data_IF_731189630784
#
_entry.id   IF_731189630784
#
_cell.length_a   1.000
_cell.length_b   1.000
_cell.length_c   1.000
_cell.angle_alpha   90.00
_cell.angle_beta   90.00
_cell.angle_gamma   90.00
#
_symmetry.space_group_name_H-M   'P 1'
#
loop_
_entity.id
_entity.type
_entity.pdbx_description
1 polymer ?
#
# COMPACT_ATOMS: atom_id res chain seq x y z
N UNK A 1 -7.41 15.58 -6.98
CA UNK A 1 -7.98 16.00 -5.60
C UNK A 1 -7.06 16.01 -4.59
N UNK A 2 -6.31 16.85 -3.85
CA UNK A 2 -5.31 17.14 -2.73
C UNK A 2 -6.39 16.71 -1.28
N UNK A 3 -6.17 15.62 -1.19
CA UNK A 3 -7.10 14.67 0.31
C UNK A 3 -6.58 15.55 1.19
N UNK A 4 -7.08 16.29 1.99
CA UNK A 4 -6.65 16.81 2.95
C UNK A 4 -6.47 16.09 4.56
N UNK A 5 -5.25 15.74 4.54
CA UNK A 5 -4.90 15.67 6.24
C UNK A 5 -4.72 16.67 7.03
N UNK A 6 -4.81 16.42 8.15
CA UNK A 6 -4.95 17.43 9.12
C UNK A 6 -3.66 18.45 9.09
N UNK A 7 -4.35 19.91 9.45
CA UNK A 7 -3.68 21.14 9.21
C UNK A 7 -2.35 21.36 9.43
N UNK A 8 -1.90 20.58 11.02
CA UNK A 8 -0.56 20.87 11.44
C UNK A 8 0.62 20.31 10.21
N UNK A 9 0.28 19.03 9.58
CA UNK A 9 1.62 18.29 9.01
C UNK A 9 1.53 18.78 7.27
N UNK A 10 0.51 19.46 6.82
CA UNK A 10 0.52 20.14 5.61
C UNK A 10 1.84 20.44 4.48
N UNK A 11 2.86 20.49 4.84
CA UNK A 11 4.32 21.63 4.66
C UNK A 11 5.36 20.44 4.76
N UNK A 12 4.95 19.15 5.10
CA UNK A 12 5.93 18.44 5.32
C UNK A 12 6.42 17.37 3.77
N UNK A 13 5.46 16.54 3.09
CA UNK A 13 5.15 15.88 2.09
C UNK A 13 4.25 15.88 1.21
N UNK A 14 3.86 16.14 -0.20
CA UNK A 14 3.26 16.14 -0.91
C UNK A 14 3.46 14.91 -1.61
N UNK A 15 1.71 14.14 -1.83
CA UNK A 15 1.56 13.06 -2.43
C UNK A 15 1.06 13.39 -3.64
N UNK A 16 1.25 12.74 -4.92
CA UNK A 16 0.64 12.45 -5.87
C UNK A 16 -0.13 11.25 -5.87
N UNK A 17 -1.51 11.69 -5.74
CA UNK A 17 -2.27 9.89 -5.79
C UNK A 17 -2.10 9.09 -6.59
N UNK A 18 -2.48 8.95 -7.97
CA UNK A 18 -2.46 8.37 -8.76
C UNK A 18 -1.41 8.62 -10.05
N UNK A 19 -0.82 7.82 -11.13
CA UNK A 19 -0.83 8.01 -12.45
C UNK A 19 -1.33 8.33 -13.48
N UNK A 20 -1.19 9.63 -14.23
CA UNK A 20 -2.65 9.79 -14.88
C UNK A 20 -2.74 8.80 -16.02
N UNK A 21 -1.62 8.46 -16.56
CA UNK A 21 -1.46 7.13 -17.31
C UNK A 21 -2.03 5.98 -17.16
N UNK A 22 -2.73 5.84 -15.98
CA UNK A 22 -3.39 4.65 -15.35
C UNK A 22 -2.10 3.73 -14.60
N UNK A 23 -2.33 2.56 -14.17
CA UNK A 23 -1.60 1.44 -13.35
C UNK A 23 -2.46 0.58 -13.16
N UNK A 24 -1.75 -0.85 -12.70
CA UNK A 24 -2.25 -2.01 -12.30
C UNK A 24 -3.03 -1.98 -10.99
N UNK A 25 -2.54 -1.00 -10.10
CA UNK A 25 -3.58 -1.04 -8.97
C UNK A 25 -4.42 -0.79 -9.21
N UNK A 26 -5.43 -0.76 -8.08
CA UNK A 26 -6.50 -0.81 -7.84
C UNK A 26 -7.16 -2.05 -8.14
N UNK A 27 -6.59 -3.10 -8.17
CA UNK A 27 -7.60 -4.53 -9.01
C UNK A 27 -7.36 -4.35 -10.36
N UNK A 28 -6.62 -3.09 -10.72
CA UNK A 28 -6.43 -3.19 -12.50
C UNK A 28 -5.66 -4.43 -13.41
N UNK A 29 -4.75 -4.95 -12.41
CA UNK A 29 -3.69 -6.10 -13.00
C UNK A 29 -4.06 -6.91 -13.68
N UNK A 30 -5.55 -7.36 -14.26
CA UNK A 30 -5.62 -8.15 -15.26
C UNK A 30 -6.31 -7.38 -16.45
N UNK A 31 -6.40 -5.83 -16.40
CA UNK A 31 -7.08 -5.29 -17.68
C UNK A 31 -5.92 -3.83 -17.81
N UNK A 32 -4.70 -3.78 -16.89
CA UNK A 32 -3.63 -2.80 -17.64
C UNK A 32 -2.70 -3.23 -18.82
N UNK A 33 -2.94 -2.74 -19.62
CA UNK A 33 -2.12 -2.59 -20.45
C UNK A 33 -1.08 -1.21 -21.15
N UNK A 34 -0.23 -2.03 -20.76
CA UNK A 34 1.26 -0.72 -21.20
C UNK A 34 1.09 0.28 -22.37
N UNK A 35 0.69 -1.19 -23.45
CA UNK A 35 1.10 -0.75 -24.79
C UNK A 35 0.08 0.45 -25.51
N UNK A 36 -1.09 0.84 -24.42
CA UNK A 36 -2.15 1.82 -25.09
C UNK A 36 -1.48 3.09 -24.49
N UNK A 37 0.17 3.60 -23.97
CA UNK A 37 0.64 4.59 -23.73
C UNK A 37 1.31 5.08 -24.62
N UNK A 38 1.32 6.77 -24.78
CA UNK A 38 1.96 7.32 -25.59
C UNK A 38 3.50 7.92 -24.38
N UNK A 39 4.52 7.73 -25.46
CA UNK A 39 5.50 7.56 -24.22
C UNK A 39 6.04 9.03 -24.38
N UNK A 40 5.38 9.66 -24.98
CA UNK A 40 5.89 11.25 -25.52
C UNK A 40 5.13 12.00 -24.95
N UNK A 41 3.71 11.59 -24.25
CA UNK A 41 2.72 12.44 -23.90
C UNK A 41 2.96 11.97 -22.56
N UNK A 42 3.54 11.29 -22.18
CA UNK A 42 3.64 10.26 -20.76
C UNK A 42 4.79 11.14 -20.28
N UNK A 43 6.09 11.31 -21.14
CA UNK A 43 7.13 11.62 -20.76
C UNK A 43 6.97 13.37 -20.24
N UNK A 44 6.17 14.03 -21.55
CA UNK A 44 5.43 15.91 -21.26
C UNK A 44 4.82 15.85 -19.74
N UNK A 45 4.19 15.30 -19.81
CA UNK A 45 3.00 15.13 -18.78
C UNK A 45 3.92 15.18 -17.21
N UNK A 46 4.94 14.01 -17.43
CA UNK A 46 5.86 14.03 -15.69
C UNK A 46 6.16 15.60 -15.81
N UNK A 47 6.88 15.73 -16.79
CA UNK A 47 8.11 17.34 -16.89
C UNK A 47 7.06 18.07 -16.63
N UNK A 48 5.79 18.60 -16.64
CA UNK A 48 4.97 19.39 -16.24
C UNK A 48 4.11 18.92 -15.03
N UNK A 49 3.99 18.33 -14.57
CA UNK A 49 3.37 17.72 -12.99
C UNK A 49 5.53 18.51 -12.40
N UNK A 50 6.53 17.88 -12.67
CA UNK A 50 7.47 17.90 -11.88
C UNK A 50 7.93 19.62 -11.95
N UNK A 51 7.92 20.56 -13.02
CA UNK A 51 8.03 22.22 -13.16
C UNK A 51 6.94 22.63 -12.21
N UNK A 52 5.61 22.42 -12.19
CA UNK A 52 4.56 22.68 -10.96
C UNK A 52 5.01 22.14 -9.76
N UNK A 53 5.53 20.54 -9.35
CA UNK A 53 6.27 20.82 -7.93
C UNK A 53 7.45 21.47 -7.57
N UNK A 54 7.80 21.51 -8.53
CA UNK A 54 9.15 22.90 -8.41
C UNK A 54 8.76 23.83 -7.68
N UNK A 55 7.75 24.93 -8.70
CA UNK A 55 7.08 26.02 -8.06
C UNK A 55 6.86 25.92 -6.78
N UNK A 56 5.91 25.18 -6.88
CA UNK A 56 5.07 24.90 -5.29
C UNK A 56 6.00 24.91 -4.19
N UNK A 57 7.15 24.22 -4.39
CA UNK A 57 8.21 24.02 -3.12
C UNK A 57 8.93 24.80 -3.04
N UNK A 58 9.23 25.77 -4.09
CA UNK A 58 10.07 27.00 -3.87
C UNK A 58 9.34 28.28 -3.15
N UNK A 59 8.15 28.16 -3.24
CA UNK A 59 7.11 28.56 -2.60
C UNK A 59 6.56 28.19 -1.20
N UNK A 60 7.52 27.00 -0.97
CA UNK A 60 7.04 26.58 0.82
C UNK A 60 6.05 25.82 1.03
N UNK A 61 4.78 24.90 -0.02
CA UNK A 61 3.79 24.74 0.04
C UNK A 61 3.87 23.11 1.06
N UNK A 62 5.34 22.44 0.44
CA UNK A 62 5.68 21.16 0.76
C UNK A 62 7.31 21.32 0.92
N UNK A 63 7.78 20.62 1.54
CA UNK A 63 9.23 20.01 1.71
C UNK A 63 9.67 18.79 0.57
N UNK A 64 8.89 17.56 1.06
CA UNK A 64 9.11 16.42 0.31
C UNK A 64 7.90 15.81 -0.74
N UNK A 65 8.86 14.78 -1.59
CA UNK A 65 7.55 14.75 -2.69
C UNK A 65 7.42 13.15 -2.41
N UNK A 66 5.75 12.41 -2.30
CA UNK A 66 5.85 11.60 -1.99
C UNK A 66 4.95 11.05 -3.65
N UNK A 67 4.99 9.97 -4.32
CA UNK A 67 4.10 9.31 -5.00
C UNK A 67 3.22 8.14 -4.60
N UNK A 68 1.97 8.34 -5.13
CA UNK A 68 1.36 6.85 -4.66
C UNK A 68 0.30 6.10 -6.16
N UNK A 69 0.05 4.51 -5.54
CA UNK A 69 -0.04 3.59 -6.70
C UNK A 69 0.36 3.67 -8.29
N UNK A 70 1.84 4.15 -7.60
CA UNK A 70 2.47 4.53 -8.71
C UNK A 70 3.61 3.09 -8.93
N UNK A 71 3.64 2.58 -10.44
CA UNK A 71 4.68 1.38 -10.74
C UNK A 71 5.95 1.55 -10.55
N UNK A 72 6.99 0.58 -10.74
CA UNK A 72 8.51 0.53 -10.59
C UNK A 72 9.02 1.59 -11.87
N UNK A 73 8.45 1.12 -13.17
CA UNK A 73 8.60 1.85 -14.25
C UNK A 73 8.61 3.43 -13.90
N UNK A 74 7.23 3.86 -13.45
CA UNK A 74 6.77 5.08 -13.31
C UNK A 74 7.58 6.17 -12.28
N UNK A 75 7.80 5.41 -11.26
CA UNK A 75 8.85 5.73 -10.00
C UNK A 75 10.21 6.20 -10.68
N UNK A 76 10.80 5.20 -11.06
CA UNK A 76 12.04 5.50 -11.85
C UNK A 76 12.35 6.58 -13.04
N UNK A 77 11.06 6.82 -13.64
CA UNK A 77 10.98 8.14 -14.37
C UNK A 77 11.03 9.27 -13.90
N UNK A 78 9.95 9.40 -12.33
CA UNK A 78 10.34 10.79 -11.64
C UNK A 78 11.67 10.92 -11.43
N UNK A 79 12.53 9.35 -10.63
CA UNK A 79 13.70 9.40 -10.20
C UNK A 79 14.95 10.45 -11.37
N UNK A 80 14.33 10.08 -12.42
CA UNK A 80 15.23 10.55 -13.83
C UNK A 80 15.25 11.42 -13.95
N UNK A 81 13.99 12.65 -14.00
CA UNK A 81 13.66 13.72 -14.29
C UNK A 81 13.57 14.29 -12.92
N UNK A 82 13.73 13.99 -11.79
CA UNK A 82 13.98 14.85 -10.78
C UNK A 82 15.91 14.92 -10.79
N UNK A 83 16.42 14.53 -11.19
CA UNK A 83 17.97 15.16 -11.05
C UNK A 83 18.02 15.91 -11.66
N UNK A 84 17.13 17.05 -12.82
CA UNK A 84 17.35 18.62 -12.74
C UNK A 84 17.02 19.61 -11.63
N UNK A 85 16.43 18.96 -10.83
CA UNK A 85 15.54 19.49 -9.72
C UNK A 85 16.11 19.05 -7.92
N UNK A 86 17.27 19.59 -8.09
CA UNK A 86 18.20 18.74 -6.68
C UNK A 86 17.36 19.05 -5.29
N UNK A 87 16.72 20.22 -5.49
CA UNK A 87 15.90 20.66 -4.04
C UNK A 87 14.82 19.63 -3.78
N UNK A 88 14.09 19.22 -5.00
CA UNK A 88 13.02 18.34 -4.95
C UNK A 88 13.52 16.64 -4.63
N UNK A 89 12.66 16.74 -3.62
CA UNK A 89 13.00 14.69 -3.00
C UNK A 89 12.08 14.17 -2.99
N UNK A 90 11.88 13.27 -3.97
CA UNK A 90 11.35 11.93 -3.80
C UNK A 90 11.50 10.64 -2.58
N UNK A 91 10.90 10.84 -1.86
CA UNK A 91 11.11 10.06 -0.58
C UNK A 91 10.16 8.55 -0.49
N UNK A 92 8.80 8.77 -0.96
CA UNK A 92 8.22 7.36 -0.51
C UNK A 92 6.96 7.23 -1.82
N UNK A 93 7.14 6.16 -2.10
CA UNK A 93 5.45 5.65 -2.55
C UNK A 93 4.73 5.25 -1.17
N UNK A 94 3.43 5.08 -1.65
CA UNK A 94 2.08 5.06 -0.70
C UNK A 94 1.14 4.07 -2.25
N UNK A 95 1.43 2.83 -1.59
CA UNK A 95 0.95 1.65 -2.29
C UNK A 95 0.33 0.62 -1.26
N UNK A 96 -0.92 -0.32 -1.77
CA UNK A 96 -1.53 -1.04 -1.17
C UNK A 96 -0.63 -2.12 -1.19
N UNK A 97 -0.64 -2.67 0.49
CA UNK A 97 0.03 -3.87 0.78
C UNK A 97 -0.45 -4.33 2.01
N UNK A 98 -0.35 -5.46 1.95
CA UNK A 98 -1.09 -6.47 3.00
C UNK A 98 -0.70 -8.09 2.39
N UNK A 99 -0.89 -8.68 3.54
CA UNK A 99 -0.93 -10.15 3.19
C UNK A 99 -1.33 -11.24 2.01
N UNK A 100 -2.72 -10.38 1.30
CA UNK A 100 -3.38 -10.40 0.42
C UNK A 100 -2.89 -9.61 -0.87
N UNK A 101 -2.44 -8.56 -0.58
CA UNK A 101 -1.15 -7.67 -1.50
C UNK A 101 -0.33 -7.51 -1.72
N UNK A 102 0.67 -8.42 -2.50
CA UNK A 102 2.06 -8.19 -2.25
C UNK A 102 2.90 -8.13 -3.43
N UNK A 103 2.31 -6.74 -4.49
CA UNK A 103 2.65 -6.89 -5.89
C UNK A 103 4.36 -5.88 -5.43
N UNK A 104 4.16 -5.13 -4.32
CA UNK A 104 5.59 -4.68 -4.31
C UNK A 104 6.69 -5.42 -3.82
N UNK A 105 6.34 -6.53 -3.53
CA UNK A 105 7.69 -8.09 -3.04
C UNK A 105 8.53 -7.99 -4.24
N UNK A 106 8.08 -7.51 -5.26
CA UNK A 106 8.63 -7.90 -6.78
C UNK A 106 9.70 -6.40 -6.88
N UNK A 107 9.04 -5.85 -8.31
CA UNK A 107 10.05 -4.93 -8.76
C UNK A 107 10.42 -3.64 -7.83
N UNK A 108 8.99 -3.54 -7.36
CA UNK A 108 9.10 -2.31 -6.51
C UNK A 108 10.30 -2.54 -5.07
N UNK A 109 10.05 -3.44 -4.36
CA UNK A 109 11.06 -3.66 -3.33
C UNK A 109 12.26 -3.15 -3.37
N UNK A 110 13.15 -3.99 -5.00
CA UNK A 110 14.23 -3.98 -5.36
C UNK A 110 14.58 -2.44 -5.51
N UNK A 111 13.61 -1.47 -6.28
CA UNK A 111 13.61 -0.34 -6.44
C UNK A 111 13.57 0.55 -5.14
N UNK A 112 12.87 0.36 -4.29
CA UNK A 112 12.62 0.98 -2.88
C UNK A 112 14.57 0.45 -1.95
N UNK A 113 14.76 -0.05 -2.28
CA UNK A 113 16.33 -0.60 -1.75
C UNK A 113 17.10 0.21 -2.08
N UNK A 114 17.71 0.11 -3.98
CA UNK A 114 18.73 0.70 -4.52
C UNK A 114 18.04 2.30 -4.42
N UNK A 115 17.09 2.97 -4.61
CA UNK A 115 16.99 4.80 -4.41
C UNK A 115 16.30 5.00 -3.25
N UNK A 116 16.75 4.05 -2.38
CA UNK A 116 16.33 4.69 -0.52
C UNK A 116 14.75 5.78 -0.68
N UNK A 117 14.28 4.56 -1.04
CA UNK A 117 12.27 5.29 -1.33
C UNK A 117 11.91 3.91 -0.62
N UNK A 118 11.05 4.58 0.54
CA UNK A 118 10.16 3.99 1.64
C UNK A 118 8.56 3.57 0.90
N UNK A 119 8.39 2.44 1.49
CA UNK A 119 6.63 1.66 1.11
C UNK A 119 6.02 2.74 2.22
N UNK A 120 4.95 3.67 2.35
CA UNK A 120 3.45 3.84 2.94
C UNK A 120 2.38 3.23 2.69
N UNK A 121 2.42 1.85 3.21
CA UNK A 121 1.58 0.59 3.10
C UNK A 121 -0.13 1.03 3.48
N UNK A 122 -0.80 1.20 2.71
CA UNK A 122 -2.35 1.57 3.07
C UNK A 122 -2.68 0.19 2.34
N UNK A 123 -4.13 -0.08 3.40
CA UNK A 123 -5.05 -1.16 3.57
C UNK A 123 -3.98 -2.64 4.70
N UNK A 124 -3.45 -2.40 5.16
CA UNK A 124 -2.74 -3.51 5.74
C UNK A 124 -3.44 -4.55 6.16
N UNK A 125 -5.10 -4.18 6.77
CA UNK A 125 -5.61 -5.46 7.23
C UNK A 125 -6.47 -5.62 5.53
N UNK A 126 -6.31 -4.90 4.68
CA UNK A 126 -7.54 -5.60 3.36
C UNK A 126 -8.84 -5.28 3.91
N UNK A 127 -8.96 -4.03 4.12
CA UNK A 127 -10.43 -3.25 4.75
C UNK A 127 -10.79 -4.00 5.85
N UNK A 128 -9.94 -4.48 6.89
CA UNK A 128 -10.55 -5.22 7.55
C UNK A 128 -11.10 -6.78 7.62
N UNK A 129 -10.82 -7.44 6.16
CA UNK A 129 -11.17 -8.86 5.43
C UNK A 129 -9.77 -9.82 6.32
N UNK A 130 -9.02 -9.31 6.37
CA UNK A 130 -7.51 -9.96 7.02
C UNK A 130 -8.06 -10.38 9.30
N UNK A 131 -8.71 -9.32 9.00
CA UNK A 131 -9.52 -9.33 11.34
C UNK A 131 -10.48 -11.08 11.38
N UNK A 132 -10.49 -11.47 9.86
CA UNK A 132 -11.91 -12.95 9.92
C UNK A 132 -13.08 -12.56 10.48
N UNK A 133 -13.28 -11.57 10.64
CA UNK A 133 -14.50 -11.06 11.37
C UNK A 133 -15.57 -11.09 9.85
N UNK A 134 -15.03 -11.36 9.21
CA UNK A 134 -16.14 -11.46 7.38
C UNK A 134 -16.47 -12.78 7.11
N UNK A 135 -15.52 -13.70 8.41
CA UNK A 135 -15.72 -15.63 7.48
C UNK A 135 -17.16 -15.99 7.93
N UNK A 136 -17.45 -16.74 7.44
CA UNK A 136 -18.67 -17.75 7.66
C UNK A 136 -20.29 -16.70 7.15
N UNK A 137 -19.86 -15.33 6.03
CA UNK A 137 -21.04 -14.51 5.14
C UNK A 137 -21.61 -13.88 6.69
N UNK A 138 -20.42 -13.70 7.91
CA UNK A 138 -20.84 -12.82 8.93
C UNK A 138 -20.67 -11.04 8.34
N UNK A 139 -21.53 -10.15 8.03
CA UNK A 139 -21.54 -8.69 8.16
C UNK A 139 -21.61 -7.85 8.90
N UNK A 140 -20.47 -7.72 9.75
CA UNK A 140 -21.07 -6.78 11.21
C UNK A 140 -21.62 -5.21 10.94
N UNK A 141 -22.78 -5.30 11.87
CA UNK A 141 -23.59 -4.04 11.22
C UNK A 141 -22.21 -2.16 11.79
N UNK A 142 -22.34 -1.35 10.71
CA UNK A 142 -21.11 -0.63 10.62
C UNK A 142 -20.11 -0.86 10.10
N UNK A 143 -19.59 -2.14 10.08
CA UNK A 143 -18.38 -2.88 9.15
C UNK A 143 -18.14 -1.79 7.63
N UNK A 144 -16.92 -2.00 7.28
CA UNK A 144 -16.57 -1.40 6.28
C UNK A 144 -17.34 -2.37 5.03
N UNK A 145 -17.50 -4.02 5.30
CA UNK A 145 -18.40 -4.51 4.23
C UNK A 145 -19.43 -3.95 4.23
N UNK A 146 -20.73 -4.12 5.45
CA UNK A 146 -21.49 -3.68 5.10
C UNK A 146 -22.12 -2.05 4.70
N UNK A 147 -21.40 -1.33 4.41
CA UNK A 147 -21.11 -0.23 3.55
C UNK A 147 -20.42 -0.33 2.19
N UNK A 148 -19.76 -1.18 2.03
CA UNK A 148 -18.99 -1.42 0.36
C UNK A 148 -18.90 -3.38 0.29
N UNK A 149 -19.76 -3.65 -0.50
CA UNK A 149 -20.04 -5.10 0.04
C UNK A 149 -18.66 -6.13 -0.87
N UNK A 150 -17.96 -5.18 -1.81
CA UNK A 150 -17.46 -6.05 -2.28
C UNK A 150 -15.75 -5.81 -1.89
N UNK A 151 -15.51 -4.66 -0.48
CA UNK A 151 -14.14 -4.52 -0.11
C UNK A 151 -13.57 -3.66 -1.23
N UNK A 152 -14.51 -2.80 -2.09
CA UNK A 152 -13.50 -2.45 -3.55
C UNK A 152 -12.87 -3.45 -4.35
N UNK A 153 -13.41 -4.44 -3.98
CA UNK A 153 -13.23 -5.75 -5.32
C UNK A 153 -11.99 -7.05 -4.66
N UNK A 154 -12.06 -7.15 -3.49
CA UNK A 154 -11.16 -7.42 -2.36
C UNK A 154 -11.45 -9.03 -2.12
N UNK A 155 -12.69 -9.24 -2.00
CA UNK A 155 -13.95 -10.71 -1.89
C UNK A 155 -13.92 -11.12 -3.16
N UNK A 156 -13.63 -12.17 -3.25
CA UNK A 156 -13.81 -13.15 -4.47
C UNK A 156 -13.31 -14.96 -3.66
N UNK A 157 -13.48 -15.74 -4.19
CA UNK A 157 -13.66 -17.11 -3.64
C UNK A 157 -12.00 -17.52 -3.48
N UNK A 158 -11.21 -16.84 -3.88
CA UNK A 158 -9.87 -17.23 -3.61
C UNK A 158 -9.07 -16.53 -2.53
N UNK A 159 -9.47 -15.38 -2.54
CA UNK A 159 -9.31 -14.27 -1.21
C UNK A 159 -9.92 -14.80 0.03
N UNK A 160 -10.68 -15.41 -0.22
CA UNK A 160 -11.75 -15.47 0.91
C UNK A 160 -11.11 -17.16 1.56
N UNK A 161 -10.50 -17.68 0.73
CA UNK A 161 -10.06 -19.07 1.51
C UNK A 161 -8.55 -18.68 1.70
N UNK A 162 -7.80 -17.56 1.35
CA UNK A 162 -6.92 -17.21 1.67
C UNK A 162 -6.52 -16.63 3.06
N UNK A 163 -7.86 -16.04 3.35
CA UNK A 163 -8.08 -15.41 4.76
C UNK A 163 -8.52 -16.59 5.93
N UNK A 164 -8.98 -17.49 5.43
CA UNK A 164 -9.43 -18.51 5.97
C UNK A 164 -8.15 -19.07 6.38
N UNK A 165 -7.15 -19.16 6.12
CA UNK A 165 -6.07 -20.12 5.80
C UNK A 165 -4.55 -19.12 6.47
N UNK A 166 -4.88 -17.89 6.99
CA UNK A 166 -4.01 -16.92 7.20
C UNK A 166 -4.53 -16.39 8.67
N UNK A 167 -6.17 -16.69 8.85
CA UNK A 167 -7.04 -16.59 10.37
C UNK A 167 -6.39 -17.90 11.09
N UNK A 168 -6.59 -19.01 10.57
CA UNK A 168 -6.07 -20.47 11.09
C UNK A 168 -4.18 -20.71 11.12
N UNK A 169 -3.43 -20.21 10.20
CA UNK A 169 -2.10 -19.68 10.77
C UNK A 169 -1.62 -18.76 12.23
N UNK A 170 -2.25 -18.01 12.35
CA UNK A 170 -2.41 -17.38 13.30
C UNK A 170 -3.21 -17.61 14.29
N UNK A 171 -4.03 -18.74 14.72
CA UNK A 171 -4.51 -19.29 15.50
C UNK A 171 -3.94 -20.49 16.15
N UNK A 172 -2.55 -20.63 15.27
CA UNK A 172 -1.93 -21.90 14.92
C UNK A 172 -0.44 -21.39 16.19
N UNK A 173 -0.08 -20.65 15.93
CA UNK A 173 0.86 -19.46 16.70
C UNK A 173 0.38 -18.57 17.98
N UNK A 174 -0.95 -18.78 18.24
CA UNK A 174 -1.44 -18.26 18.72
C UNK A 174 -1.67 -16.59 18.93
N UNK A 175 -1.44 -15.88 18.11
CA UNK A 175 -1.49 -14.88 17.66
C UNK A 175 -2.75 -14.41 16.94
N UNK A 176 -3.23 -12.97 17.88
CA UNK A 176 -4.25 -12.12 16.75
C UNK A 176 -3.56 -11.78 15.53
N UNK A 177 -5.31 -12.36 14.33
CA UNK A 177 -4.61 -12.32 13.07
C UNK A 177 -4.33 -10.48 12.28
N UNK A 178 -4.98 -9.84 13.15
CA UNK A 178 -4.91 -8.18 13.00
C UNK A 178 -3.08 -8.26 13.42
N UNK A 179 -2.53 -8.49 14.93
CA UNK A 179 -2.13 -8.56 15.07
C UNK A 179 -0.44 -9.16 14.11
N UNK A 180 -0.85 -10.48 13.02
CA UNK A 180 0.33 -10.82 12.41
C UNK A 180 0.12 -10.12 10.91
N UNK A 181 -0.93 -9.48 10.78
CA UNK A 181 -1.14 -8.78 9.78
C UNK A 181 -0.18 -7.92 9.77
N UNK A 182 -0.10 -6.89 10.79
CA UNK A 182 0.31 -5.50 10.73
C UNK A 182 1.68 -6.14 10.88
N UNK A 183 2.01 -6.38 12.01
CA UNK A 183 3.32 -7.06 11.88
C UNK A 183 4.19 -7.91 10.77
N UNK A 184 3.46 -8.05 9.77
CA UNK A 184 4.02 -8.99 8.71
C UNK A 184 4.29 -7.52 7.75
N UNK A 185 3.72 -6.18 7.88
CA UNK A 185 3.78 -5.45 7.19
C UNK A 185 4.88 -4.45 7.76
N UNK A 186 5.02 -4.43 8.98
CA UNK A 186 6.33 -3.75 9.38
C UNK A 186 7.35 -4.40 9.32
N UNK A 187 7.76 -5.62 9.62
CA UNK A 187 9.15 -6.17 9.46
C UNK A 187 9.27 -6.19 7.94
N UNK A 188 9.01 -5.33 7.11
CA UNK A 188 9.34 -5.66 5.40
C UNK A 188 10.44 -4.60 5.67
N UNK A 189 11.71 -4.61 4.67
CA UNK A 189 12.91 -4.10 4.68
C UNK A 189 12.80 -2.73 4.07
N UNK A 190 11.40 -2.33 3.37
CA UNK A 190 11.70 -1.41 2.56
C UNK A 190 10.25 -0.67 3.26
N UNK A 191 9.75 -0.88 4.27
CA UNK A 191 8.39 0.07 4.27
C UNK A 191 9.22 0.89 5.54
N UNK A 192 8.64 2.17 5.43
CA UNK A 192 8.34 3.62 5.78
C UNK A 192 7.37 3.42 7.28
N UNK A 193 6.16 3.39 6.64
CA UNK A 193 5.05 3.25 7.88
C UNK A 193 4.05 2.34 6.65
N UNK A 194 3.19 1.75 7.83
CA UNK A 194 1.85 1.23 8.18
C UNK A 194 0.96 2.10 8.14
N UNK A 195 0.18 2.16 6.99
CA UNK A 195 -1.16 3.33 7.13
C UNK A 195 -2.08 2.70 7.49
N UNK A 196 -3.15 2.71 8.87
CA UNK A 196 -4.35 1.89 8.95
C UNK A 196 -5.81 3.52 9.59
N UNK A 197 -6.87 2.49 9.35
CA UNK A 197 -7.93 3.26 9.90
C UNK A 197 -8.87 2.44 11.36
N UNK A 198 -9.28 2.65 12.28
CA UNK A 198 -9.83 2.54 13.08
C UNK A 198 -11.06 3.12 12.99
N UNK A 199 -12.33 2.42 13.42
CA UNK A 199 -13.26 2.96 13.78
C UNK A 199 -14.02 3.29 15.58
N UNK A 200 -13.32 2.88 15.87
CA UNK A 200 -13.58 2.87 17.26
C UNK A 200 -11.80 2.50 18.21
N UNK A 201 -11.66 2.94 19.24
CA UNK A 201 -10.60 3.05 20.54
C UNK A 201 -10.51 1.83 20.80
N UNK A 202 -11.06 0.47 20.48
CA UNK A 202 -11.16 -0.68 20.92
C UNK A 202 -10.16 -1.32 19.73
N UNK A 203 -10.27 -1.07 18.57
CA UNK A 203 -9.47 -1.24 17.35
C UNK A 203 -8.58 -0.70 17.36
N UNK A 204 -8.69 0.75 17.46
CA UNK A 204 -7.04 1.14 17.61
C UNK A 204 -5.75 0.83 18.10
N UNK A 205 -6.84 0.30 19.81
CA UNK A 205 -5.51 -0.22 20.37
C UNK A 205 -5.42 -1.28 19.96
N UNK A 206 -6.43 -2.60 19.57
CA UNK A 206 -6.04 -3.91 18.90
C UNK A 206 -4.71 -3.77 17.86
N UNK A 207 -5.36 -2.64 16.94
CA UNK A 207 -3.93 -2.80 15.93
C UNK A 207 -2.31 -2.41 16.05
N UNK A 208 -2.56 -1.55 17.56
CA UNK A 208 -1.01 -0.90 18.19
C UNK A 208 -0.20 -2.18 18.63
N UNK A 209 -1.07 -2.79 19.44
CA UNK A 209 -0.32 -4.19 20.15
C UNK A 209 -0.02 -4.97 18.56
N UNK A 210 -0.09 -4.89 17.40
CA UNK A 210 0.29 -5.23 16.43
C UNK A 210 2.04 -4.93 15.90
N UNK A 211 2.35 -3.97 16.46
CA UNK A 211 3.43 -3.09 16.22
C UNK A 211 4.96 -3.62 16.77
N UNK A 212 4.26 -4.09 18.48
CA UNK A 212 5.63 -4.61 19.17
C UNK A 212 5.66 -6.42 18.58
N UNK A 213 4.67 -6.74 18.23
CA UNK A 213 4.84 -8.18 17.71
C UNK A 213 6.01 -8.32 16.41
N UNK A 214 6.93 -9.35 16.50
CA UNK A 214 8.05 -10.02 15.89
C UNK A 214 7.76 -11.82 15.55
N UNK A 215 7.22 -11.17 14.10
CA UNK A 215 7.22 -12.88 13.64
C UNK A 215 8.26 -13.53 13.87
N UNK A 216 8.12 -15.03 14.24
CA UNK A 216 9.45 -15.81 14.04
C UNK A 216 9.34 -16.39 12.74
N UNK A 217 11.20 -16.32 12.28
CA UNK A 217 11.54 -17.31 10.84
C UNK A 217 10.40 -17.98 10.50
N UNK A 218 9.78 -18.93 10.75
CA UNK A 218 8.98 -20.55 11.08
C UNK A 218 8.06 -19.90 10.08
N UNK A 219 7.49 -19.26 11.29
CA UNK A 219 6.03 -18.07 10.67
C UNK A 219 6.07 -17.13 9.63
N UNK A 220 6.79 -16.72 9.17
CA UNK A 220 7.57 -16.10 8.14
C UNK A 220 7.38 -16.78 6.99
N UNK A 221 7.91 -18.68 7.28
CA UNK A 221 8.14 -19.26 5.82
C UNK A 221 7.13 -19.92 5.51
N UNK A 222 5.88 -20.12 7.00
CA UNK A 222 4.83 -20.62 6.50
C UNK A 222 3.61 -19.38 5.86
N UNK A 223 3.96 -17.87 6.16
CA UNK A 223 3.23 -17.28 5.54
C UNK A 223 3.78 -16.46 4.14
N UNK A 224 4.95 -17.58 3.85
CA UNK A 224 4.98 -16.92 2.31
C UNK A 224 4.37 -18.75 1.67
N UNK A 225 4.74 -19.78 2.30
CA UNK A 225 4.26 -20.95 1.27
C UNK A 225 2.53 -20.34 1.62
N UNK A 226 1.60 -19.65 2.44
CA UNK A 226 0.12 -19.43 1.88
C UNK A 226 0.21 -18.24 0.88
N UNK A 227 1.14 -17.72 0.77
CA UNK A 227 1.47 -16.48 -0.43
C UNK A 227 1.46 -17.57 -1.67
N UNK A 228 2.32 -18.48 -1.40
CA UNK A 228 2.61 -19.29 -2.99
C UNK A 228 1.14 -20.01 -3.51
N UNK A 229 0.57 -20.22 -2.55
CA UNK A 229 -1.06 -21.52 -2.68
C UNK A 229 -2.07 -20.13 -2.83
N UNK A 230 -1.82 -19.29 -2.95
CA UNK A 230 -2.57 -17.75 -3.41
C UNK A 230 -2.26 -16.72 -3.69
N UNK A 231 -1.10 -16.60 -4.88
CA UNK A 231 -0.69 -15.55 -5.16
C UNK A 231 -1.79 -14.76 -6.40
N UNK A 232 -1.36 -13.35 -5.95
CA UNK A 232 -2.36 -12.26 -6.24
C UNK A 232 -3.69 -12.44 -6.23
N UNK A 233 -4.08 -12.16 -4.82
CA UNK A 233 -5.77 -13.48 -4.56
C UNK A 233 -7.18 -12.15 -5.24
N UNK A 234 -6.35 -10.70 -5.59
CA UNK A 234 -7.45 -10.06 -6.11
C UNK A 234 -6.93 -8.87 -7.23
#
# INVERSE_FOLDING_TARGET
QVGSSAASDVYKRQQLHWPNRGSYHFRQNWNYDPTKQNNEEVNENLRGVINSLSELQKEGKFRYLGLSNETCWGTLQFIKFLKDFPNLKLVSTQNEYSLLCRLYDLDMAEMSHHENISLLAYSPLAGGFLTGKYMNDNVPNNSRLSRVPSLFGRINENSTLAVSEYVSLANKYQIDPVHMAIAFCNQRPFMGSVIFGATDNAQFKNILKGVDVVLSEEMMLEINQLYKKFPITF
#
